data_IF_226408692902
#
_entry.id   IF_226408692902
#
_cell.length_a   1.000
_cell.length_b   1.000
_cell.length_c   1.000
_cell.angle_alpha   90.00
_cell.angle_beta   90.00
_cell.angle_gamma   90.00
#
_symmetry.space_group_name_H-M   'P 1'
#
loop_
_entity.id
_entity.type
_entity.pdbx_description
1 polymer ?
#
# COMPACT_ATOMS: atom_id res chain seq x y z
N UNK A 1 22.44 -13.43 -2.81
CA UNK A 1 21.45 -14.32 -2.45
C UNK A 1 20.88 -15.17 -3.35
N UNK A 2 20.98 -16.43 -3.25
CA UNK A 2 20.71 -17.73 -4.09
C UNK A 2 19.39 -18.51 -3.64
N UNK A 3 18.28 -17.98 -3.85
CA UNK A 3 16.42 -18.35 -2.98
C UNK A 3 16.92 -19.95 -3.14
N UNK A 4 17.81 -20.57 -4.30
CA UNK A 4 17.71 -22.26 -4.42
C UNK A 4 18.56 -22.69 -4.28
N UNK A 5 20.09 -22.38 -3.51
CA UNK A 5 20.90 -22.90 -2.50
C UNK A 5 20.92 -22.51 -1.19
N UNK A 6 20.58 -21.78 -0.99
CA UNK A 6 21.25 -20.79 0.59
C UNK A 6 20.39 -21.47 1.61
N UNK A 7 21.32 -21.76 2.27
CA UNK A 7 20.43 -22.60 3.74
C UNK A 7 18.76 -21.95 3.75
N UNK A 8 18.27 -22.78 4.78
CA UNK A 8 17.07 -22.11 4.73
C UNK A 8 16.76 -21.18 6.12
N UNK A 9 17.46 -21.82 7.19
CA UNK A 9 17.39 -20.77 8.69
C UNK A 9 17.99 -19.47 7.91
N UNK A 10 18.65 -19.44 7.38
CA UNK A 10 19.48 -18.09 6.57
C UNK A 10 18.49 -17.45 6.13
N UNK A 11 18.05 -18.14 5.20
CA UNK A 11 17.34 -17.25 3.93
C UNK A 11 16.05 -16.84 5.03
N UNK A 12 15.23 -17.71 5.65
CA UNK A 12 14.52 -16.99 6.77
C UNK A 12 14.73 -15.58 7.76
N UNK A 13 16.07 -15.83 8.17
CA UNK A 13 17.12 -14.38 8.65
C UNK A 13 16.54 -13.27 8.22
N UNK A 14 17.46 -13.69 6.69
CA UNK A 14 17.61 -12.53 5.42
C UNK A 14 16.32 -12.12 5.22
N UNK A 15 15.36 -12.79 5.26
CA UNK A 15 13.91 -12.63 4.23
C UNK A 15 12.87 -11.68 5.86
N UNK A 16 12.85 -12.47 6.90
CA UNK A 16 11.78 -11.94 7.54
C UNK A 16 12.22 -10.75 9.07
N UNK A 17 13.50 -10.87 9.06
CA UNK A 17 13.86 -9.58 9.99
C UNK A 17 13.97 -8.18 8.90
N UNK A 18 13.80 -7.92 7.84
CA UNK A 18 13.66 -7.11 7.31
C UNK A 18 11.96 -6.41 6.90
N UNK A 19 11.56 -7.55 6.58
CA UNK A 19 10.17 -7.78 6.93
C UNK A 19 9.64 -6.78 8.05
N UNK A 20 9.45 -7.77 8.82
CA UNK A 20 8.97 -7.86 10.39
C UNK A 20 9.49 -6.22 10.65
N UNK A 21 10.92 -5.33 10.44
CA UNK A 21 11.18 -4.28 10.94
C UNK A 21 9.89 -3.13 9.78
N UNK A 22 10.08 -3.63 8.60
CA UNK A 22 9.06 -3.16 7.97
C UNK A 22 7.45 -2.63 8.50
N UNK A 23 7.28 -4.17 8.62
CA UNK A 23 5.68 -4.24 9.20
C UNK A 23 5.91 -3.13 10.56
N UNK A 24 6.66 -3.09 11.24
CA UNK A 24 6.77 -2.11 12.67
C UNK A 24 6.80 -0.81 12.43
N UNK A 25 7.68 -0.17 11.23
CA UNK A 25 7.74 0.99 10.80
C UNK A 25 6.14 1.60 10.26
N UNK A 26 5.27 0.74 9.79
CA UNK A 26 4.19 0.53 9.29
C UNK A 26 3.08 0.74 10.30
N UNK A 27 3.20 -0.08 11.26
CA UNK A 27 2.62 0.26 12.94
C UNK A 27 2.39 1.62 13.62
N UNK A 28 3.94 1.81 13.40
CA UNK A 28 4.46 3.04 14.25
C UNK A 28 3.78 4.17 13.59
N UNK A 29 3.44 4.23 12.25
CA UNK A 29 3.33 5.22 10.89
C UNK A 29 1.54 5.65 11.62
N UNK A 30 0.47 4.31 11.48
CA UNK A 30 -0.26 4.46 12.68
C UNK A 30 -0.55 5.01 13.56
N UNK A 31 0.32 4.91 14.54
CA UNK A 31 0.29 5.45 16.15
C UNK A 31 0.63 7.11 15.70
N UNK A 32 1.72 7.65 14.89
CA UNK A 32 1.54 8.85 14.70
C UNK A 32 0.62 9.29 14.42
N UNK A 33 0.00 8.94 13.20
CA UNK A 33 -1.09 9.87 12.81
C UNK A 33 -2.14 9.85 14.08
N UNK A 34 -2.42 8.75 14.84
CA UNK A 34 -3.27 8.70 16.12
C UNK A 34 -2.73 9.65 17.00
N UNK A 35 -1.51 9.84 17.14
CA UNK A 35 -1.35 10.91 18.15
C UNK A 35 -1.66 12.19 17.64
N UNK A 36 -1.23 12.59 16.41
CA UNK A 36 -1.41 13.86 16.23
C UNK A 36 -2.79 14.12 15.98
N UNK A 37 -3.82 13.08 15.77
CA UNK A 37 -5.67 13.34 15.71
C UNK A 37 -5.74 13.70 16.82
N UNK A 38 -5.02 13.13 18.06
CA UNK A 38 -5.26 13.41 19.50
C UNK A 38 -4.79 15.32 20.03
N UNK A 39 -4.24 15.10 19.17
CA UNK A 39 -3.51 16.71 19.21
C UNK A 39 -4.58 17.65 18.71
N UNK A 40 -5.44 16.98 17.58
CA UNK A 40 -6.78 18.25 17.20
C UNK A 40 -7.53 18.43 18.40
N UNK A 41 -8.12 17.06 18.23
CA UNK A 41 -9.33 16.91 19.46
C UNK A 41 -9.69 15.55 19.54
N UNK A 42 -10.70 15.59 20.97
CA UNK A 42 -11.38 14.12 21.14
C UNK A 42 -12.30 13.87 19.64
N UNK A 43 -12.89 14.72 18.75
CA UNK A 43 -13.75 14.45 18.05
C UNK A 43 -12.62 14.02 16.92
N UNK A 44 -11.51 14.09 16.57
CA UNK A 44 -10.95 14.42 15.34
C UNK A 44 -9.63 12.74 15.69
N UNK A 45 -9.90 12.51 17.07
CA UNK A 45 -9.11 11.28 17.19
C UNK A 45 -10.25 9.88 17.06
N UNK A 46 -11.59 10.24 17.55
CA UNK A 46 -13.05 9.75 17.25
C UNK A 46 -13.00 9.18 16.00
N UNK A 47 -13.11 10.10 15.26
CA UNK A 47 -13.04 9.99 13.36
C UNK A 47 -12.07 9.17 13.05
N UNK A 48 -10.62 9.78 13.04
CA UNK A 48 -9.58 8.70 12.72
C UNK A 48 -9.59 7.11 13.00
N UNK A 49 -9.93 7.12 14.68
CA UNK A 49 -10.36 5.66 15.13
C UNK A 49 -11.38 4.88 14.39
N UNK A 50 -12.24 5.45 13.94
CA UNK A 50 -13.08 4.98 13.30
C UNK A 50 -13.11 4.80 11.89
N UNK A 51 -12.16 5.43 11.07
CA UNK A 51 -12.07 5.90 9.90
C UNK A 51 -11.19 4.28 9.24
N UNK A 52 -10.43 3.25 10.55
CA UNK A 52 -9.32 2.68 10.21
C UNK A 52 -10.32 1.39 9.35
N UNK A 53 -11.55 0.85 10.19
CA UNK A 53 -11.75 -0.11 9.43
C UNK A 53 -12.74 -0.02 8.15
N UNK A 54 -13.02 1.41 7.86
CA UNK A 54 -13.58 1.68 6.72
C UNK A 54 -12.44 1.74 5.88
N UNK A 55 -11.54 2.34 6.15
CA UNK A 55 -10.06 2.37 4.35
C UNK A 55 -9.35 1.07 4.88
N UNK A 56 -9.34 0.04 5.99
CA UNK A 56 -9.03 -1.27 6.24
C UNK A 56 -8.29 -2.22 4.99
N UNK A 57 -9.99 -2.15 3.68
CA UNK A 57 -10.39 -2.84 2.66
C UNK A 57 -8.71 -2.25 1.68
N UNK A 58 -8.03 -1.20 1.85
CA UNK A 58 -7.22 -0.90 0.76
C UNK A 58 -6.22 -1.93 1.34
N UNK A 59 -5.62 -1.97 2.88
CA UNK A 59 -4.73 -2.52 3.63
C UNK A 59 -5.12 -4.41 2.74
N UNK A 60 -6.00 -4.55 3.38
CA UNK A 60 -6.23 -6.03 2.77
C UNK A 60 -6.14 -6.07 1.43
N UNK A 61 -6.85 -5.63 0.50
CA UNK A 61 -6.33 -5.33 -0.93
C UNK A 61 -4.66 -5.48 -1.34
N UNK A 62 -4.02 -4.35 -0.79
CA UNK A 62 -2.84 -4.18 -0.86
C UNK A 62 -1.82 -6.18 -0.42
N UNK A 63 -2.96 -6.56 0.67
CA UNK A 63 -1.66 -7.83 1.38
C UNK A 63 -2.09 -9.27 0.20
N UNK A 64 -3.66 -8.74 -0.31
CA UNK A 64 -3.53 -9.96 -1.85
C UNK A 64 -3.11 -10.06 -2.51
N UNK A 65 -2.66 -8.48 -3.02
CA UNK A 65 -2.45 -8.43 -4.05
C UNK A 65 -0.70 -8.65 -3.98
N UNK A 66 0.15 -8.28 -2.82
CA UNK A 66 1.66 -8.53 -2.56
C UNK A 66 1.61 -10.40 -3.20
N UNK A 67 0.47 -10.73 -1.88
CA UNK A 67 0.92 -12.22 -1.69
C UNK A 67 0.07 -12.93 -3.31
N UNK A 68 -0.62 -12.51 -4.32
CA UNK A 68 -0.68 -13.17 -4.57
C UNK A 68 0.91 -12.88 -6.31
N UNK A 69 0.60 -11.66 -6.40
CA UNK A 69 2.08 -11.29 -7.45
C UNK A 69 3.48 -12.24 -7.08
N UNK A 70 4.16 -12.04 -5.84
CA UNK A 70 4.96 -12.25 -5.05
C UNK A 70 5.10 -13.79 -5.48
N UNK A 71 4.43 -15.03 -5.14
CA UNK A 71 4.18 -16.35 -5.12
C UNK A 71 3.96 -16.32 -6.79
N UNK A 72 3.35 -15.83 -7.88
CA UNK A 72 3.21 -16.41 -8.97
C UNK A 72 4.66 -15.89 -9.98
N UNK A 73 5.33 -14.79 -9.56
CA UNK A 73 6.43 -14.02 -10.22
C UNK A 73 7.47 -14.78 -9.52
N UNK A 74 7.61 -15.28 -8.18
CA UNK A 74 8.70 -16.20 -7.35
C UNK A 74 8.43 -17.52 -8.34
N UNK A 75 7.71 -18.32 -8.69
CA UNK A 75 7.17 -19.75 -9.19
C UNK A 75 7.87 -19.41 -10.55
N UNK A 76 7.29 -17.94 -11.39
CA UNK A 76 7.91 -18.43 -12.31
C UNK A 76 9.59 -18.05 -12.55
N UNK A 77 10.43 -17.58 -12.04
CA UNK A 77 11.68 -17.16 -11.81
C UNK A 77 11.83 -18.58 -11.55
N UNK A 78 11.49 -19.41 -10.53
CA UNK A 78 11.67 -20.89 -10.37
C UNK A 78 11.76 -21.64 -11.45
N UNK A 79 10.94 -21.60 -12.43
CA UNK A 79 10.77 -22.30 -13.45
C UNK A 79 11.62 -21.67 -15.01
N UNK A 80 12.51 -20.54 -14.10
CA UNK A 80 13.13 -19.90 -15.03
C UNK A 80 12.38 -19.53 -16.41
N UNK A 81 11.36 -19.26 -16.09
CA UNK A 81 10.38 -18.55 -17.77
C UNK A 81 9.85 -16.87 -17.71
N UNK A 82 11.30 -16.78 -17.94
CA UNK A 82 11.30 -15.01 -17.91
C UNK A 82 9.80 -14.20 -18.42
N UNK A 83 9.38 -14.74 -19.63
CA UNK A 83 8.29 -14.52 -20.23
C UNK A 83 7.11 -14.69 -19.37
N UNK A 84 6.54 -15.36 -18.19
CA UNK A 84 6.03 -15.54 -17.39
C UNK A 84 5.78 -14.96 -16.62
N UNK A 85 7.21 -14.21 -15.80
CA UNK A 85 8.00 -12.98 -14.85
C UNK A 85 7.02 -11.45 -15.31
N UNK A 86 7.66 -11.66 -16.96
CA UNK A 86 7.38 -10.34 -17.35
C UNK A 86 6.12 -10.21 -17.82
N UNK A 87 4.84 -11.34 -17.61
CA UNK A 87 3.32 -10.86 -18.09
C UNK A 87 3.02 -10.86 -16.51
N UNK A 88 3.19 -11.80 -15.31
CA UNK A 88 2.46 -11.57 -14.30
C UNK A 88 3.09 -10.05 -13.50
N UNK A 89 4.10 -9.80 -13.99
CA UNK A 89 4.60 -9.05 -13.01
C UNK A 89 3.99 -7.34 -13.95
N UNK A 90 3.16 -7.36 -15.06
CA UNK A 90 2.87 -6.30 -15.65
C UNK A 90 1.02 -6.50 -15.37
N UNK A 91 0.79 -7.73 -15.06
CA UNK A 91 -0.87 -8.03 -14.68
C UNK A 91 -1.37 -7.83 -13.60
N UNK A 92 0.09 -7.80 -12.96
CA UNK A 92 -0.04 -7.54 -11.40
C UNK A 92 -0.36 -5.99 -11.30
N UNK A 93 0.38 -5.26 -11.70
CA UNK A 93 -0.02 -3.58 -11.69
C UNK A 93 -1.58 -3.37 -12.38
N UNK A 94 -1.92 -3.80 -13.33
CA UNK A 94 -2.90 -3.71 -14.22
C UNK A 94 -4.33 -3.90 -13.34
N UNK A 95 -3.64 -5.35 -12.73
CA UNK A 95 -5.13 -5.59 -11.84
C UNK A 95 -4.67 -4.85 -10.12
N UNK A 96 -4.23 -4.21 -9.81
CA UNK A 96 -3.76 -3.39 -9.12
C UNK A 96 -4.60 -2.01 -9.18
N UNK A 97 -3.94 -1.44 -10.60
CA UNK A 97 -4.88 -0.45 -10.84
C UNK A 97 -6.35 -0.55 -10.53
N UNK A 98 -6.60 -1.79 -11.28
CA UNK A 98 -8.12 -1.95 -11.33
C UNK A 98 -8.61 -2.09 -9.91
N UNK A 99 -8.09 -3.00 -8.83
CA UNK A 99 -8.99 -2.96 -7.53
C UNK A 99 -8.80 -1.39 -6.52
N UNK A 100 -7.69 -0.66 -7.09
CA UNK A 100 -7.43 0.87 -6.01
C UNK A 100 -8.52 1.49 -6.98
N UNK A 101 -9.18 1.28 -7.92
CA UNK A 101 -10.15 2.18 -8.70
C UNK A 101 -11.61 1.80 -8.01
N UNK A 102 -11.54 0.32 -8.36
CA UNK A 102 -12.69 -0.45 -7.36
C UNK A 102 -12.56 0.16 -6.11
N UNK A 103 -12.21 0.31 -5.44
CA UNK A 103 -11.89 0.57 -3.90
C UNK A 103 -12.07 1.72 -3.87
N UNK A 104 -11.64 2.61 -3.98
CA UNK A 104 -11.87 4.16 -3.86
C UNK A 104 -13.37 4.79 -4.93
N UNK A 105 -14.04 4.18 -5.55
CA UNK A 105 -15.34 4.49 -5.71
C UNK A 105 -15.96 3.55 -4.67
N UNK A 106 -15.78 2.36 -4.11
CA UNK A 106 -16.77 2.28 -3.23
C UNK A 106 -16.35 3.19 -1.99
N UNK A 107 -15.30 2.97 -1.70
CA UNK A 107 -14.77 3.99 -0.45
C UNK A 107 -15.87 5.46 -0.06
N UNK A 108 -15.34 6.02 -1.74
CA UNK A 108 -16.12 7.67 -2.19
C UNK A 108 -17.49 7.33 -2.03
N UNK A 109 -18.22 6.59 -2.20
CA UNK A 109 -19.94 6.63 -2.22
C UNK A 109 -20.55 5.52 -0.60
N UNK A 110 -19.65 5.01 0.04
CA UNK A 110 -20.28 3.80 0.89
C UNK A 110 -19.88 4.75 2.38
N UNK A 111 -18.34 5.21 2.18
CA UNK A 111 -17.89 5.71 3.65
C UNK A 111 -19.15 6.43 4.64
N UNK A 112 -19.87 7.49 4.44
CA UNK A 112 -20.58 8.36 5.22
C UNK A 112 -21.80 7.34 5.73
N UNK A 113 -22.24 6.30 4.85
CA UNK A 113 -23.35 5.39 5.22
C UNK A 113 -22.78 4.38 6.90
N UNK A 114 -21.76 3.83 5.97
CA UNK A 114 -20.52 3.35 7.24
C UNK A 114 -20.50 3.99 8.53
N UNK A 115 -19.78 5.22 8.59
CA UNK A 115 -19.77 6.19 9.17
C UNK A 115 -21.23 6.30 10.91
N UNK A 116 -22.03 6.42 9.66
CA UNK A 116 -23.68 6.52 10.39
C UNK A 116 -24.02 5.18 11.50
N UNK A 117 -23.71 4.14 10.78
CA UNK A 117 -23.70 2.38 10.93
C UNK A 117 -23.14 2.32 11.61
N UNK A 118 -22.32 2.81 12.50
CA UNK A 118 -20.72 3.13 13.53
C UNK A 118 -21.20 3.94 14.36
N UNK A 119 -22.85 4.62 14.29
CA UNK A 119 -22.99 5.53 15.45
C UNK A 119 -22.20 7.15 15.97
N UNK A 120 -21.86 7.01 14.59
CA UNK A 120 -20.63 8.47 14.77
C UNK A 120 -22.26 9.90 14.54
N UNK A 121 -21.15 11.00 15.98
CA UNK A 121 -22.24 12.39 15.29
C UNK A 121 -21.91 12.68 14.35
N UNK A 122 -22.40 14.02 13.48
CA UNK A 122 -22.58 14.39 12.24
C UNK A 122 -20.98 15.21 12.57
N UNK A 123 -20.46 15.75 13.55
CA UNK A 123 -19.12 15.79 13.44
C UNK A 123 -18.02 15.10 13.44
N UNK A 124 -17.98 13.96 13.93
CA UNK A 124 -17.03 12.86 14.18
C UNK A 124 -17.15 12.56 12.46
N UNK A 125 -18.22 12.10 12.09
CA UNK A 125 -18.32 11.53 10.58
C UNK A 125 -17.59 12.79 9.03
N UNK A 126 -18.43 14.20 9.47
CA UNK A 126 -17.72 14.87 8.77
C UNK A 126 -16.25 15.35 8.80
N UNK A 127 -15.64 15.22 10.28
CA UNK A 127 -14.11 15.02 9.93
C UNK A 127 -13.57 13.09 9.21
N UNK A 128 -14.26 12.32 9.86
CA UNK A 128 -13.90 11.64 9.45
C UNK A 128 -13.76 11.20 7.76
N UNK A 129 -14.75 11.75 7.10
CA UNK A 129 -15.12 11.73 5.75
C UNK A 129 -13.82 12.80 4.71
N UNK A 130 -13.40 13.31 5.71
CA UNK A 130 -12.18 14.90 5.40
C UNK A 130 -11.10 13.69 5.56
N UNK A 131 -10.83 13.10 6.20
CA UNK A 131 -9.66 12.08 6.20
C UNK A 131 -9.85 11.06 4.83
N UNK A 132 -11.11 10.23 5.27
CA UNK A 132 -10.64 9.09 4.21
C UNK A 132 -11.30 9.16 2.69
N UNK A 133 -12.08 10.53 2.64
CA UNK A 133 -11.64 10.94 1.20
C UNK A 133 -10.32 10.90 0.85
N UNK A 134 -9.62 11.10 0.99
CA UNK A 134 -8.09 11.38 0.50
C UNK A 134 -7.64 10.66 0.64
N UNK A 135 -7.42 9.09 1.36
CA UNK A 135 -6.93 7.89 1.43
C UNK A 135 -7.39 7.13 0.65
N UNK A 136 -9.21 7.34 0.06
CA UNK A 136 -9.63 6.71 -0.87
C UNK A 136 -9.25 7.09 -2.32
N UNK A 137 -8.99 8.28 -2.47
CA UNK A 137 -8.30 9.16 -3.69
C UNK A 137 -6.84 8.59 -3.92
N UNK A 138 -6.26 8.43 -2.47
CA UNK A 138 -4.82 8.02 -3.12
C UNK A 138 -4.77 6.39 -2.57
N UNK A 139 -5.85 5.57 -3.06
CA UNK A 139 -5.98 4.06 -2.85
C UNK A 139 -4.70 3.83 -3.92
N UNK A 140 -5.32 4.44 -5.57
CA UNK A 140 -3.63 4.09 -6.58
C UNK A 140 -2.42 4.07 -5.69
N UNK A 141 -1.78 5.08 -5.13
CA UNK A 141 -0.24 4.68 -4.41
C UNK A 141 -0.58 3.94 -3.89
N UNK A 142 -1.06 3.71 -2.69
CA UNK A 142 -1.19 2.39 -1.86
C UNK A 142 -0.88 0.70 -2.57
N UNK A 143 -1.69 0.58 -3.51
CA UNK A 143 -1.91 -0.79 -4.32
C UNK A 143 -0.67 -0.81 -5.21
N UNK A 144 -0.82 0.55 -5.88
CA UNK A 144 0.88 0.63 -6.75
C UNK A 144 1.96 0.35 -6.47
N UNK A 145 2.09 0.77 -5.08
CA UNK A 145 3.96 0.30 -4.12
C UNK A 145 3.71 -0.77 -4.27
N UNK A 146 2.66 -1.69 -3.60
CA UNK A 146 2.88 -3.25 -3.48
C UNK A 146 2.81 -3.73 -4.65
N UNK A 147 2.58 -3.44 -5.59
CA UNK A 147 2.05 -3.60 -6.93
C UNK A 147 3.46 -4.40 -7.55
N UNK A 148 4.11 -3.03 -7.45
CA UNK A 148 5.26 -2.84 -8.08
C UNK A 148 6.66 -3.67 -7.54
N UNK A 149 6.45 -3.58 -5.88
CA UNK A 149 7.30 -4.20 -4.80
C UNK A 149 6.81 -5.83 -5.24
N UNK A 150 5.99 -5.96 -5.65
CA UNK A 150 5.94 -7.65 -5.91
C UNK A 150 6.89 -8.42 -6.51
N UNK A 151 7.72 -7.68 -7.92
CA UNK A 151 8.91 -8.21 -8.26
C UNK A 151 10.06 -8.08 -7.14
N UNK A 152 10.52 -7.04 -6.81
CA UNK A 152 11.73 -7.33 -5.74
C UNK A 152 11.48 -7.70 -4.80
N UNK A 153 10.24 -8.07 -4.28
CA UNK A 153 10.05 -9.11 -3.07
C UNK A 153 10.30 -10.50 -3.59
N UNK A 154 9.46 -10.80 -4.83
CA UNK A 154 10.01 -12.03 -5.45
C UNK A 154 11.27 -12.95 -6.16
N UNK A 155 12.04 -11.82 -6.36
CA UNK A 155 13.47 -11.88 -6.13
C UNK A 155 14.38 -11.73 -5.14
N UNK A 156 13.31 -11.37 -3.83
CA UNK A 156 14.17 -12.10 -2.60
C UNK A 156 14.66 -10.33 -2.19
N UNK A 157 14.39 -9.13 -2.19
CA UNK A 157 14.51 -7.66 -2.08
C UNK A 157 13.64 -7.66 -1.10
N UNK A 158 13.94 -7.97 0.24
CA UNK A 158 12.86 -7.36 0.96
C UNK A 158 13.79 -6.10 1.55
N UNK A 159 14.60 -5.23 1.55
CA UNK A 159 15.24 -4.75 1.89
C UNK A 159 14.79 -3.14 1.84
N UNK A 160 14.76 -3.21 0.44
CA UNK A 160 14.25 -2.08 -0.99
C UNK A 160 12.86 -1.37 0.12
N UNK A 161 12.34 -2.19 -0.12
CA UNK A 161 10.69 -2.03 0.77
C UNK A 161 10.88 -1.27 2.07
N UNK A 162 11.62 -2.39 3.49
CA UNK A 162 11.69 -1.72 4.59
C UNK A 162 12.42 -0.67 4.70
N UNK A 163 13.41 -0.35 3.60
CA UNK A 163 13.83 1.31 4.07
C UNK A 163 13.09 2.17 3.32
N UNK A 164 12.25 1.98 2.07
CA UNK A 164 11.26 2.84 1.60
C UNK A 164 10.23 3.06 2.72
N UNK A 165 9.74 2.06 3.51
CA UNK A 165 8.87 2.21 4.96
C UNK A 165 9.14 3.34 5.99
N UNK A 166 10.57 3.04 6.04
CA UNK A 166 11.51 3.77 7.15
C UNK A 166 11.36 5.15 6.72
N UNK A 167 11.47 5.49 5.64
CA UNK A 167 11.69 7.09 4.86
C UNK A 167 10.49 7.68 5.09
N UNK A 168 9.52 7.01 4.37
CA UNK A 168 8.30 6.74 4.41
C UNK A 168 7.46 7.86 6.14
N UNK A 169 7.67 6.50 6.88
CA UNK A 169 7.55 6.94 8.37
C UNK A 169 8.22 8.28 9.00
N UNK A 170 9.38 8.44 9.01
CA UNK A 170 10.04 9.83 9.14
C UNK A 170 9.69 10.93 8.11
N UNK A 171 9.40 11.09 7.15
CA UNK A 171 8.53 11.91 6.34
C UNK A 171 7.04 12.05 6.46
N UNK A 172 6.44 11.34 6.99
CA UNK A 172 4.95 11.45 7.87
C UNK A 172 4.75 12.23 9.07
N UNK A 173 6.16 11.82 10.15
CA UNK A 173 6.39 12.37 11.00
C UNK A 173 6.58 13.96 11.09
N UNK A 174 7.50 14.34 9.88
CA UNK A 174 7.52 15.93 9.19
C UNK A 174 6.85 16.70 8.94
N UNK A 175 5.81 15.87 8.21
CA UNK A 175 4.50 16.36 7.18
C UNK A 175 3.60 16.64 8.25
N UNK A 176 3.00 15.95 9.04
CA UNK A 176 2.09 15.98 10.10
C UNK A 176 1.73 17.18 10.70
N UNK A 177 3.14 17.85 11.54
CA UNK A 177 2.46 19.01 12.46
C UNK A 177 2.95 19.74 11.13
N UNK A 178 3.09 20.12 9.55
CA UNK A 178 3.69 21.05 9.38
C UNK A 178 1.80 21.75 8.19
N UNK A 179 1.38 20.10 7.72
CA UNK A 179 -0.04 19.86 7.45
C UNK A 179 -1.39 20.04 8.20
N UNK A 180 -1.12 19.76 9.60
CA UNK A 180 -2.23 19.62 10.69
C UNK A 180 -2.28 21.51 10.91
N UNK A 181 -0.91 21.76 11.47
CA UNK A 181 -1.24 22.98 12.05
C UNK A 181 -0.47 24.04 11.41
N UNK A 182 -0.53 23.95 10.24
CA UNK A 182 -0.05 25.36 9.19
C UNK A 182 1.79 25.38 9.60
N UNK A 183 2.41 26.14 8.38
CA UNK A 183 3.66 26.58 8.61
C UNK A 183 4.05 27.88 7.46
N UNK A 184 4.48 28.51 8.18
CA UNK A 184 4.74 29.68 6.90
C UNK A 184 3.77 30.13 5.96
N UNK A 185 3.48 29.69 4.84
CA UNK A 185 2.66 30.32 4.07
C UNK A 185 2.02 28.86 3.63
N UNK A 186 1.95 27.68 4.45
CA UNK A 186 1.29 26.31 4.28
C UNK A 186 -0.59 26.73 5.66
N UNK A 187 -1.37 26.69 4.79
CA UNK A 187 -2.77 27.30 5.99
C UNK A 187 -2.59 25.67 6.81
N UNK A 188 -3.20 25.69 7.80
CA UNK A 188 -3.89 24.75 8.98
C UNK A 188 -4.60 23.70 8.50
N UNK A 189 -4.83 22.83 8.04
CA UNK A 189 -5.59 21.93 7.63
C UNK A 189 -6.32 20.73 8.41
N UNK A 190 -6.17 20.48 9.47
CA UNK A 190 -6.39 19.74 11.11
C UNK A 190 -6.69 18.31 10.21
N UNK A 191 -7.56 17.48 10.41
CA UNK A 191 -7.63 16.33 10.01
C UNK A 191 -7.13 16.23 8.62
N UNK A 192 -7.60 16.96 7.48
CA UNK A 192 -7.41 16.74 6.48
C UNK A 192 -5.57 16.90 5.92
N UNK A 193 -4.96 17.47 6.86
CA UNK A 193 -3.49 17.50 6.74
C UNK A 193 -2.59 15.89 7.40
N UNK A 194 -3.44 15.40 8.15
CA UNK A 194 -2.89 13.92 8.58
C UNK A 194 -2.90 12.86 7.28
N UNK A 195 -4.27 12.90 6.18
CA UNK A 195 -4.64 12.03 5.41
C UNK A 195 -3.92 12.45 4.08
N UNK A 196 -3.30 14.25 3.81
CA UNK A 196 -2.65 14.63 2.48
C UNK A 196 -0.79 14.35 3.32
N UNK A 197 -0.94 14.30 4.45
CA UNK A 197 0.99 13.91 5.03
C UNK A 197 1.14 12.38 4.50
N UNK A 198 -0.29 11.53 5.13
CA UNK A 198 -0.44 9.78 4.39
C UNK A 198 -0.04 9.79 3.09
N UNK A 199 -0.64 10.63 2.42
CA UNK A 199 -1.09 10.54 0.71
C UNK A 199 0.78 10.66 0.15
N UNK A 200 1.43 11.99 0.61
CA UNK A 200 2.35 12.58 -0.22
C UNK A 200 3.33 11.25 0.59
N UNK A 201 3.34 10.68 1.59
CA UNK A 201 4.39 9.25 1.87
C UNK A 201 4.10 8.68 0.98
N UNK A 202 3.04 8.05 0.46
CA UNK A 202 2.66 6.96 -0.21
C UNK A 202 2.91 7.38 -1.43
N UNK A 203 2.99 8.47 -1.80
CA UNK A 203 3.57 9.15 -3.34
C UNK A 203 5.23 8.56 -3.35
N UNK A 204 5.53 9.01 -2.30
CA UNK A 204 7.07 8.92 -2.12
C UNK A 204 7.41 7.79 -1.83
N UNK A 205 6.49 7.37 -1.68
CA UNK A 205 7.08 5.54 -1.31
C UNK A 205 6.90 4.86 -3.19
N UNK A 206 5.96 5.26 -3.47
CA UNK A 206 5.39 4.73 -5.12
C UNK A 206 6.90 5.23 -5.81
N UNK A 207 7.01 6.67 -5.94
CA UNK A 207 8.41 7.09 -6.40
C UNK A 207 9.84 6.32 -6.92
N UNK A 208 9.85 6.02 -5.46
CA UNK A 208 11.21 5.04 -5.01
C UNK A 208 11.06 4.17 -5.65
N UNK A 209 9.84 3.16 -5.46
CA UNK A 209 9.94 1.51 -5.45
C UNK A 209 9.65 1.59 -7.11
N UNK A 210 8.87 2.87 -7.89
CA UNK A 210 9.43 2.93 -9.46
C UNK A 210 10.45 3.01 -10.03
N UNK A 211 11.31 3.65 -9.22
CA UNK A 211 12.70 3.70 -10.10
C UNK A 211 13.56 2.60 -9.55
N UNK A 212 13.52 2.31 -8.35
CA UNK A 212 13.93 1.10 -8.36
C UNK A 212 13.65 -0.27 -9.13
N UNK A 213 12.69 -0.63 -9.65
CA UNK A 213 11.75 -1.26 -10.42
C UNK A 213 12.22 -0.93 -12.16
N UNK A 214 12.34 0.12 -12.19
CA UNK A 214 12.74 0.54 -13.88
C UNK A 214 14.24 0.40 -13.78
N UNK A 215 15.07 0.17 -13.03
CA UNK A 215 16.70 -0.30 -12.24
C UNK A 215 16.67 -1.48 -12.98
N UNK A 216 16.05 -2.74 -12.98
CA UNK A 216 15.93 -3.65 -12.79
C UNK A 216 15.77 -4.30 -14.34
N UNK A 217 17.02 -5.24 -14.14
CA UNK A 217 17.80 -5.84 -15.11
C UNK A 217 16.38 -6.73 -16.24
N UNK A 218 15.57 -7.21 -15.77
CA UNK A 218 14.88 -7.82 -16.20
C UNK A 218 13.18 -6.91 -16.67
N UNK A 219 13.44 -5.92 -16.18
CA UNK A 219 12.38 -4.72 -16.83
C UNK A 219 12.83 -4.05 -18.08
N UNK A 220 14.70 -4.03 -18.44
CA UNK A 220 14.94 -3.90 -19.72
C UNK A 220 14.29 -4.58 -20.57
N UNK A 221 13.72 -5.56 -20.87
CA UNK A 221 13.58 -6.87 -22.03
C UNK A 221 11.89 -6.83 -21.50
N UNK A 222 11.22 -5.82 -21.17
CA UNK A 222 9.95 -5.13 -21.24
C UNK A 222 9.41 -4.72 -22.45
N UNK A 223 8.93 -5.84 -23.36
CA UNK A 223 8.29 -5.32 -24.52
C UNK A 223 6.61 -4.45 -24.57
N UNK A 224 6.11 -3.99 -25.81
CA UNK A 224 4.97 -3.23 -25.87
C UNK A 224 3.91 -4.69 -25.58
N UNK A 225 4.52 -6.36 -26.20
CA UNK A 225 3.78 -7.24 -26.17
C UNK A 225 3.04 -7.49 -24.51
N UNK A 226 3.95 -7.12 -23.82
CA UNK A 226 3.46 -7.67 -22.19
C UNK A 226 2.46 -6.61 -21.70
N UNK A 227 2.05 -6.03 -22.47
CA UNK A 227 0.73 -4.95 -22.12
C UNK A 227 -0.02 -5.23 -22.52
N UNK A 228 -0.24 -6.14 -23.45
CA UNK A 228 -1.25 -6.56 -24.03
C UNK A 228 -1.98 -7.75 -22.66
N UNK A 229 -3.40 -7.07 -22.60
CA UNK A 229 -4.40 -7.77 -21.60
C UNK A 229 -4.20 -9.31 -21.91
N UNK A 230 -3.96 -10.24 -20.92
CA UNK A 230 -4.10 -12.05 -21.26
C UNK A 230 -5.19 -12.41 -20.28
N UNK A 231 -6.08 -12.69 -20.09
CA UNK A 231 -6.97 -13.40 -19.09
C UNK A 231 -7.02 -14.39 -18.38
N UNK A 232 -5.61 -14.82 -18.80
CA UNK A 232 -5.28 -16.49 -17.93
C UNK A 232 -4.43 -15.50 -16.77
N UNK A 233 -3.63 -14.66 -16.93
CA UNK A 233 -3.14 -14.05 -15.95
C UNK A 233 -3.51 -13.40 -15.36
N UNK A 234 -4.68 -12.87 -15.62
CA UNK A 234 -5.84 -12.05 -14.46
C UNK A 234 -6.33 -12.99 -13.63
N UNK A 235 -6.94 -14.14 -14.35
CA UNK A 235 -7.57 -15.02 -13.33
C UNK A 235 -7.01 -15.59 -12.14
N UNK A 236 -5.33 -15.78 -12.87
CA UNK A 236 -4.60 -16.53 -11.37
C UNK A 236 -4.53 -15.88 -10.84
N UNK A 237 -3.99 -14.38 -11.01
CA UNK A 237 -3.68 -13.22 -9.91
C UNK A 237 -5.48 -13.44 -9.18
N UNK A 238 -6.09 -13.08 -9.68
CA UNK A 238 -7.38 -13.04 -9.09
C UNK A 238 -7.77 -14.38 -8.22
N UNK A 239 -7.41 -15.26 -8.58
CA UNK A 239 -7.80 -16.61 -7.93
C UNK A 239 -6.60 -17.19 -6.12
N UNK A 240 -5.69 -16.16 -7.01
CA UNK A 240 -4.78 -16.09 -5.29
C UNK A 240 -4.92 -14.66 -4.41
N UNK A 241 -5.26 -13.37 -5.18
CA UNK A 241 -5.58 -12.76 -4.10
C UNK A 241 -6.97 -12.55 -3.61
N UNK A 242 -7.98 -13.04 -4.20
CA UNK A 242 -9.22 -12.75 -3.58
C UNK A 242 -9.84 -13.84 -2.13
N UNK A 243 -8.89 -14.63 -2.21
CA UNK A 243 -9.40 -15.50 -0.89
C UNK A 243 -8.29 -15.22 0.65
N UNK A 244 -7.72 -14.07 -0.06
CA UNK A 244 -6.55 -13.37 1.06
C UNK A 244 -7.37 -12.31 1.59
N UNK A 245 -7.81 -11.44 0.61
CA UNK A 245 -8.27 -10.17 0.80
C UNK A 245 -9.78 -10.11 1.45
N UNK A 246 -10.53 -11.80 1.32
CA UNK A 246 -11.81 -11.88 1.81
C UNK A 246 -11.83 -12.47 3.16
N UNK A 247 -10.33 -13.06 3.46
CA UNK A 247 -9.84 -14.07 4.75
C UNK A 247 -9.57 -12.67 6.20
N UNK A 248 -9.08 -11.70 5.32
CA UNK A 248 -8.91 -10.29 6.01
C UNK A 248 -9.93 -9.35 6.20
N UNK A 249 -10.36 -9.08 5.57
CA UNK A 249 -11.69 -8.76 5.58
C UNK A 249 -13.19 -8.93 6.82
#
# INVERSE_FOLDING_TARGET
MDLLKDNIPQLVKKLAIPASIGTLFQTLYNIVDTFYAGQISPEALSALSKSFPIYFIIIAASIGVTVAGTSLIGNSIGERDENKVLNYFTHIIFYGVIISIIISLFGLNFSEKIFQVMGSSNEVTNLGLQYTNIIFYGSIFFISVVSLNSLLHAEGDTKTYRNVLILSFFLNIILNPILIFGFLFIPAMGIKGIGVATLISQLFSFIIILIKVLKNNRIKNLTKEYFLLKFIYFKNIFFQSMPIIVSIC
#
